data_IF_994518586967
#
_entry.id   IF_994518586967
#
_cell.length_a   1.000
_cell.length_b   1.000
_cell.length_c   1.000
_cell.angle_alpha   90.00
_cell.angle_beta   90.00
_cell.angle_gamma   90.00
#
_symmetry.space_group_name_H-M   'P 1'
#
loop_
_entity.id
_entity.type
_entity.pdbx_description
1 polymer ?
#
# COMPACT_ATOMS: atom_id res chain seq x y z
N UNK A 1 -12.91 -1.26 -24.04
CA UNK A 1 -12.32 -1.09 -23.23
C UNK A 1 -12.34 -2.38 -21.88
N UNK A 2 -11.55 -2.27 -21.16
CA UNK A 2 -11.09 -2.95 -19.67
C UNK A 2 -12.36 -2.41 -18.74
N UNK A 3 -12.78 -2.40 -18.51
CA UNK A 3 -13.77 -2.06 -17.41
C UNK A 3 -12.83 -1.55 -16.05
N UNK A 4 -12.71 -0.08 -15.70
CA UNK A 4 -12.17 0.17 -14.71
C UNK A 4 -12.20 -0.53 -13.33
N UNK A 5 -13.27 -0.92 -13.17
CA UNK A 5 -13.15 -1.87 -11.57
C UNK A 5 -12.14 -3.13 -11.78
N UNK A 6 -12.22 -3.93 -12.98
CA UNK A 6 -11.50 -4.72 -13.16
C UNK A 6 -9.98 -4.46 -12.75
N UNK A 7 -9.11 -3.39 -13.71
CA UNK A 7 -7.87 -2.60 -13.60
C UNK A 7 -7.93 -2.38 -12.38
N UNK A 8 -9.03 -1.54 -11.48
CA UNK A 8 -8.50 -1.39 -9.95
C UNK A 8 -8.43 -2.53 -8.89
N UNK A 9 -9.37 -3.57 -9.41
CA UNK A 9 -9.10 -5.01 -8.58
C UNK A 9 -7.34 -5.67 -8.84
N UNK A 10 -7.18 -5.32 -10.11
CA UNK A 10 -6.17 -6.18 -10.45
C UNK A 10 -4.75 -5.46 -9.93
N UNK A 11 -5.11 -3.97 -9.69
CA UNK A 11 -3.98 -3.13 -9.42
C UNK A 11 -3.41 -3.32 -7.49
N UNK A 12 -4.31 -3.67 -7.62
CA UNK A 12 -4.48 -3.64 -5.81
C UNK A 12 -4.64 -4.73 -5.25
N UNK A 13 -4.68 -6.07 -5.94
CA UNK A 13 -4.48 -7.23 -5.91
C UNK A 13 -2.57 -7.25 -5.93
N UNK A 14 -1.78 -6.43 -6.95
CA UNK A 14 -0.66 -6.71 -7.41
C UNK A 14 0.24 -5.67 -5.91
N UNK A 15 -0.43 -4.32 -5.50
CA UNK A 15 0.21 -3.60 -4.10
C UNK A 15 0.18 -4.64 -2.81
N UNK A 16 -1.23 -5.83 -2.75
CA UNK A 16 -1.71 -6.36 -1.65
C UNK A 16 -0.27 -7.59 -1.70
N UNK A 17 -0.30 -8.08 -2.90
CA UNK A 17 1.49 -8.84 -2.90
C UNK A 17 2.60 -8.41 -2.67
N UNK A 18 2.25 -6.87 -3.30
CA UNK A 18 4.31 -6.08 -2.97
C UNK A 18 3.98 -5.76 -1.39
N UNK A 19 2.94 -5.78 -0.75
CA UNK A 19 2.90 -5.19 0.58
C UNK A 19 3.43 -6.92 1.67
N UNK A 20 2.59 -7.61 1.32
CA UNK A 20 3.22 -8.66 2.04
C UNK A 20 4.15 -9.60 1.31
N UNK A 21 4.95 -9.49 0.52
CA UNK A 21 6.55 -9.79 -0.11
C UNK A 21 7.26 -8.39 0.96
N UNK A 22 7.32 -7.71 0.80
CA UNK A 22 7.83 -6.30 1.80
C UNK A 22 8.04 -6.48 3.40
N UNK A 23 6.51 -7.16 3.86
CA UNK A 23 6.40 -6.95 5.70
C UNK A 23 7.29 -7.97 6.04
N UNK A 24 8.18 -7.32 6.74
CA UNK A 24 8.91 -8.22 7.80
C UNK A 24 8.16 -8.40 9.18
N UNK A 25 7.11 -8.27 9.29
CA UNK A 25 6.70 -7.89 10.93
C UNK A 25 6.99 -9.12 11.65
N UNK A 26 6.54 -10.63 11.04
CA UNK A 26 6.63 -11.64 11.46
C UNK A 26 8.27 -12.54 11.47
N UNK A 27 9.17 -11.75 10.27
CA UNK A 27 10.72 -12.35 10.87
C UNK A 27 10.97 -13.04 11.99
N UNK A 28 11.04 -11.92 12.88
CA UNK A 28 11.89 -12.51 14.18
C UNK A 28 11.34 -13.69 14.64
N UNK A 29 10.03 -13.52 14.52
CA UNK A 29 8.68 -14.77 15.65
C UNK A 29 9.24 -15.85 14.66
N UNK A 30 9.59 -15.67 13.56
CA UNK A 30 10.18 -17.23 12.58
C UNK A 30 11.24 -17.57 12.64
N UNK A 31 11.66 -16.32 12.81
CA UNK A 31 13.38 -16.42 12.98
C UNK A 31 13.84 -17.43 14.57
N UNK A 32 13.07 -16.74 15.58
CA UNK A 32 13.09 -17.47 17.16
C UNK A 32 12.77 -18.98 17.00
N UNK A 33 12.09 -19.38 16.13
CA UNK A 33 11.87 -20.86 15.59
C UNK A 33 9.91 -20.68 16.64
N UNK A 34 9.41 -19.95 16.79
CA UNK A 34 8.14 -19.45 17.86
C UNK A 34 7.12 -20.17 16.85
N UNK A 35 7.36 -19.36 15.77
CA UNK A 35 6.13 -19.97 14.61
C UNK A 35 6.50 -20.44 13.54
N UNK A 36 6.02 -21.47 13.22
CA UNK A 36 6.37 -21.78 11.39
C UNK A 36 5.83 -20.91 10.39
N UNK A 37 6.67 -20.56 9.45
CA UNK A 37 6.45 -19.82 8.32
C UNK A 37 4.63 -20.01 7.82
N UNK A 38 4.15 -21.30 7.83
CA UNK A 38 2.71 -20.96 7.51
C UNK A 38 1.72 -20.72 8.28
N UNK A 39 1.97 -21.06 9.80
CA UNK A 39 1.39 -20.49 11.18
C UNK A 39 1.62 -18.46 10.94
N UNK A 40 2.68 -18.07 10.81
CA UNK A 40 2.84 -16.54 10.65
C UNK A 40 1.86 -15.85 9.52
N UNK A 41 2.27 -16.80 8.23
CA UNK A 41 1.18 -16.23 7.07
C UNK A 41 -0.64 -16.36 7.35
N UNK A 42 -0.70 -17.70 8.26
CA UNK A 42 -2.04 -17.50 8.03
C UNK A 42 -2.61 -16.65 9.81
N UNK A 43 -1.68 -16.64 10.61
CA UNK A 43 -2.02 -15.08 11.81
C UNK A 43 -2.48 -14.25 11.01
N UNK A 44 -0.92 -13.55 10.64
CA UNK A 44 -1.04 -12.12 9.29
C UNK A 44 -2.34 -11.82 9.15
N UNK A 45 -2.82 -13.27 8.09
CA UNK A 45 -3.92 -12.85 6.97
C UNK A 45 -4.93 -12.44 7.62
N UNK A 46 -4.98 -12.88 8.61
CA UNK A 46 -6.72 -12.88 9.55
C UNK A 46 -6.12 -11.70 10.29
N UNK A 47 -5.13 -11.01 10.89
CA UNK A 47 -4.98 -9.98 11.31
C UNK A 47 -5.44 -8.89 10.36
N UNK A 48 -4.89 -9.20 8.87
CA UNK A 48 -4.93 -7.87 7.78
C UNK A 48 -6.25 -7.96 7.44
N UNK A 49 -6.69 -8.98 7.22
CA UNK A 49 -8.30 -8.88 6.98
C UNK A 49 -9.40 -8.35 8.17
N UNK A 50 -9.29 -8.55 9.36
CA UNK A 50 -9.82 -7.97 10.53
C UNK A 50 -9.43 -6.54 10.36
N UNK A 51 -7.93 -5.83 10.04
CA UNK A 51 -7.69 -3.77 9.72
C UNK A 51 -8.47 -3.59 8.94
N UNK A 52 -8.35 -4.45 7.83
CA UNK A 52 -9.04 -3.94 6.14
C UNK A 52 -10.59 -3.66 6.78
N UNK A 53 -11.21 -4.46 7.42
CA UNK A 53 -12.91 -4.32 7.35
C UNK A 53 -13.29 -3.06 8.80
N UNK A 54 -12.00 -3.05 9.58
CA UNK A 54 -12.64 -2.77 11.02
C UNK A 54 -11.92 -1.39 10.58
N UNK A 55 -10.52 -0.95 10.23
CA UNK A 55 -9.75 0.76 10.17
C UNK A 55 -9.77 0.97 8.69
N UNK A 56 -9.86 -0.02 7.64
CA UNK A 56 -9.33 0.09 6.32
C UNK A 56 -9.84 1.59 5.50
N UNK A 57 -11.22 1.27 5.59
CA UNK A 57 -12.03 2.93 4.84
C UNK A 57 -11.71 4.11 5.37
N UNK A 58 -11.30 4.12 6.66
CA UNK A 58 -10.27 5.32 7.03
C UNK A 58 -9.11 5.92 7.26
N UNK A 59 -8.20 4.79 6.86
CA UNK A 59 -6.97 4.83 5.77
C UNK A 59 -7.51 5.19 4.53
N UNK A 60 -8.11 4.47 4.13
CA UNK A 60 -8.28 5.06 2.62
C UNK A 60 -8.80 6.43 2.45
N UNK A 61 -9.57 6.83 3.24
CA UNK A 61 -10.08 7.99 2.97
C UNK A 61 -8.95 9.31 3.30
N UNK A 62 -8.00 8.93 3.98
CA UNK A 62 -6.87 9.79 4.39
C UNK A 62 -6.02 9.82 3.38
N UNK A 63 -5.93 8.76 2.68
CA UNK A 63 -4.63 8.84 1.75
C UNK A 63 -5.19 9.17 0.58
N UNK A 64 -6.46 8.81 0.21
CA UNK A 64 -7.45 9.59 -1.53
C UNK A 64 -7.94 10.69 -1.18
N UNK A 65 -8.26 11.46 0.18
CA UNK A 65 -8.93 12.63 -0.11
C UNK A 65 -8.39 13.46 0.55
N UNK A 66 -7.48 13.14 2.19
CA UNK A 66 -7.06 13.86 2.78
C UNK A 66 -5.55 14.53 2.58
N UNK A 67 -4.62 14.31 1.61
CA UNK A 67 -3.40 14.42 1.32
C UNK A 67 -3.64 15.60 -0.51
N UNK A 68 -4.53 15.50 -0.56
CA UNK A 68 -4.88 16.57 -1.74
C UNK A 68 -5.88 17.10 -1.80
N UNK A 69 -5.93 18.30 -2.39
CA UNK A 69 -7.02 19.45 -2.37
C UNK A 69 -8.34 18.56 -3.02
N UNK A 70 -8.31 18.29 -4.14
CA UNK A 70 -8.85 17.84 -5.36
C UNK A 70 -8.84 16.38 -5.13
N UNK A 71 -9.38 15.55 -5.19
CA UNK A 71 -9.75 14.00 -5.06
C UNK A 71 -8.91 13.51 -6.69
N UNK A 72 -8.82 12.50 -6.13
CA UNK A 72 -7.68 11.82 -7.49
C UNK A 72 -8.53 11.50 -8.60
N UNK A 73 -8.38 11.15 -10.10
CA UNK A 73 -9.07 10.82 -11.15
C UNK A 73 -8.43 9.15 -10.92
N UNK A 74 -9.12 8.03 -11.52
CA UNK A 74 -9.44 6.66 -11.67
C UNK A 74 -7.62 6.17 -12.63
N UNK A 75 -7.22 7.22 -13.54
CA UNK A 75 -5.77 6.95 -13.80
C UNK A 75 -4.54 7.35 -12.79
N UNK A 76 -5.11 8.30 -12.40
CA UNK A 76 -4.27 8.97 -11.13
C UNK A 76 -4.33 8.08 -9.74
N UNK A 77 -4.83 7.39 -9.39
CA UNK A 77 -4.85 6.22 -8.76
C UNK A 77 -4.28 5.01 -9.42
N UNK A 78 -4.68 4.50 -9.92
CA UNK A 78 -3.48 3.29 -10.83
C UNK A 78 -2.11 3.62 -10.97
N UNK A 79 -1.75 5.02 -11.16
CA UNK A 79 -0.47 5.45 -10.66
C UNK A 79 0.29 5.85 -9.95
N UNK A 80 -0.77 5.88 -8.55
CA UNK A 80 0.01 5.86 -7.23
C UNK A 80 0.22 4.79 -7.09
N UNK A 81 -1.33 3.39 -7.12
CA UNK A 81 -0.84 2.06 -6.87
C UNK A 81 0.17 1.20 -7.51
N UNK A 82 0.08 1.50 -8.57
CA UNK A 82 1.07 0.62 -9.41
C UNK A 82 2.66 1.47 -9.22
N UNK A 83 3.21 2.71 -9.09
CA UNK A 83 4.36 3.17 -8.39
C UNK A 83 4.50 2.49 -6.87
N UNK A 84 3.46 2.60 -6.03
CA UNK A 84 3.95 1.96 -4.45
C UNK A 84 4.14 0.32 -5.44
N UNK A 85 3.16 -0.28 -5.32
CA UNK A 85 3.96 -1.56 -5.87
C UNK A 85 5.14 -1.89 -6.54
N UNK A 86 5.13 -1.68 -7.57
CA UNK A 86 6.48 -1.40 -8.32
C UNK A 86 8.00 -1.30 -7.07
N UNK A 87 7.96 0.19 -6.41
CA UNK A 87 8.64 0.13 -5.50
C UNK A 87 8.57 -0.57 -4.58
N UNK A 88 7.78 -1.18 -3.78
CA UNK A 88 7.82 -2.14 -2.78
C UNK A 88 8.62 -3.60 -3.16
N UNK A 89 8.18 -4.36 -4.81
CA UNK A 89 8.47 -5.50 -4.84
C UNK A 89 10.16 -5.15 -5.13
N UNK A 90 10.56 -4.12 -6.12
CA UNK A 90 11.69 -3.55 -6.35
C UNK A 90 12.88 -3.63 -4.70
N UNK A 91 12.35 -3.00 -3.91
CA UNK A 91 12.88 -3.37 -2.24
C UNK A 91 12.76 -4.70 -2.18
N UNK A 92 11.91 -5.22 -2.23
CA UNK A 92 11.67 -6.67 -1.11
C UNK A 92 13.14 -7.34 -2.35
N UNK A 93 13.05 -7.46 -3.53
CA UNK A 93 13.68 -8.06 -4.19
C UNK A 93 15.62 -7.72 -4.26
N UNK A 94 15.66 -6.75 -3.82
CA UNK A 94 16.56 -5.99 -3.62
C UNK A 94 17.59 -6.32 -1.94
N UNK A 95 16.01 -6.84 -1.11
CA UNK A 95 16.44 -7.40 0.41
C UNK A 95 16.51 -5.78 1.21
N UNK A 96 15.38 -4.82 0.60
CA UNK A 96 15.88 -3.59 1.34
C UNK A 96 14.04 -3.44 1.85
N UNK A 97 13.71 -3.25 3.19
CA UNK A 97 12.56 -3.29 3.59
C UNK A 97 12.10 -1.98 3.52
N UNK A 98 10.99 -1.65 2.69
CA UNK A 98 10.69 0.27 2.58
C UNK A 98 9.11 0.14 3.53
N UNK A 99 9.18 1.06 4.02
CA UNK A 99 7.73 1.63 4.67
C UNK A 99 6.98 1.84 3.86
N UNK A 100 5.84 1.10 3.47
CA UNK A 100 4.54 0.86 2.75
C UNK A 100 3.63 2.24 2.90
N UNK A 101 3.80 2.77 4.28
CA UNK A 101 3.08 4.03 4.40
C UNK A 101 3.66 5.23 3.77
N UNK A 102 5.26 5.32 3.86
CA UNK A 102 6.24 6.50 3.62
C UNK A 102 6.29 6.05 2.09
N UNK A 103 6.28 4.96 1.23
CA UNK A 103 6.11 4.80 0.04
C UNK A 103 4.60 5.37 -0.78
N UNK A 104 3.27 4.69 0.18
CA UNK A 104 1.97 5.92 -0.18
C UNK A 104 1.84 6.92 -0.35
N UNK A 105 2.69 7.81 0.73
CA UNK A 105 2.37 9.48 0.88
C UNK A 105 3.03 9.32 0.12
N UNK A 106 4.38 9.05 0.15
CA UNK A 106 5.30 9.70 -1.15
C UNK A 106 5.56 9.54 -2.83
N UNK A 107 4.43 8.84 -2.95
CA UNK A 107 4.01 8.70 -4.06
C UNK A 107 3.30 9.39 -4.66
N UNK A 108 1.89 9.70 -3.48
CA UNK A 108 0.62 10.58 -3.45
C UNK A 108 0.62 11.73 -3.24
N UNK A 109 1.76 12.73 -2.51
CA UNK A 109 2.51 13.97 -2.66
C UNK A 109 3.37 14.23 -4.50
N UNK A 110 4.09 13.25 -4.68
CA UNK A 110 5.09 13.20 -6.15
C UNK A 110 3.83 13.50 -6.93
N UNK A 111 2.31 12.87 -7.17
CA UNK A 111 1.88 12.93 -7.82
C UNK A 111 1.11 14.42 -7.97
N UNK A 112 0.56 14.99 -6.72
CA UNK A 112 -0.17 16.21 -6.67
C UNK A 112 0.94 17.20 -7.08
N UNK A 113 2.48 17.14 -6.25
CA UNK A 113 3.18 18.25 -7.22
C UNK A 113 3.57 18.32 -8.87
N UNK A 114 3.66 17.21 -9.34
CA UNK A 114 3.93 16.87 -11.14
C UNK A 114 2.45 17.41 -11.39
N UNK A 115 1.35 17.86 -11.24
CA UNK A 115 -0.17 18.18 -11.12
C UNK A 115 -0.50 19.48 -11.43
N UNK A 116 0.36 20.06 -10.09
CA UNK A 116 0.73 21.79 -9.95
C UNK A 116 -0.45 21.78 -8.72
N UNK A 117 -0.71 20.53 -7.64
CA UNK A 117 -2.18 20.77 -7.11
C UNK A 117 -1.37 20.96 -5.32
N UNK A 118 -1.97 21.77 -5.04
CA UNK A 118 -1.51 21.87 -3.38
C UNK A 118 -1.50 20.38 -2.78
N UNK A 119 -0.29 20.40 -2.13
CA UNK A 119 -0.35 19.40 -0.70
C UNK A 119 -0.54 19.81 0.78
N UNK A 120 -1.48 19.21 0.88
CA UNK A 120 -2.37 19.61 2.96
C UNK A 120 -0.68 18.74 3.83
N UNK A 121 0.07 19.31 4.27
CA UNK A 121 1.32 19.44 4.90
C UNK A 121 0.82 19.03 6.09
N UNK A 122 -0.22 19.33 6.64
CA UNK A 122 -0.49 18.67 8.14
C UNK A 122 -0.88 17.70 8.32
N UNK A 123 -1.49 17.14 7.38
CA UNK A 123 -1.55 15.84 7.53
C UNK A 123 -0.91 14.52 7.55
N UNK A 124 0.33 14.78 6.71
CA UNK A 124 1.61 14.30 6.48
C UNK A 124 2.69 14.19 8.00
#
# INVERSE_FOLDING_TARGET
MVDPLITLTGISMLLAIAIGANDETFAPVVGSKRLTVNQAVSIGGVIVVIGAVTIGYNVAKTVGNDIAESPFTEMQILSILFSVSALLILGSWKGLPLSTTHTMVGSTVALSLILGESVEWSVI
#
